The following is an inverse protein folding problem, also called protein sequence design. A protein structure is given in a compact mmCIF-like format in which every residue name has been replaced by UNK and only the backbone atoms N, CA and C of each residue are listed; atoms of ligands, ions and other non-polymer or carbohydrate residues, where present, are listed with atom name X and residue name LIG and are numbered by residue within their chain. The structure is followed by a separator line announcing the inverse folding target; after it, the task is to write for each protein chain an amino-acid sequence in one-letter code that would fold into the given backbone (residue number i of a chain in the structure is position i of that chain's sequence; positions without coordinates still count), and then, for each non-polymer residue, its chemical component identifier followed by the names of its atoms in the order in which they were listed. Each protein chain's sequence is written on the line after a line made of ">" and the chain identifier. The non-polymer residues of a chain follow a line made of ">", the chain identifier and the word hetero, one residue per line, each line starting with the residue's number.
data_IF_770532529615
#
_entry.id   IF_770532529615
#
_cell.length_a   1.000
_cell.length_b   1.000
_cell.length_c   1.000
_cell.angle_alpha   90.00
_cell.angle_beta   90.00
_cell.angle_gamma   90.00
#
_symmetry.space_group_name_H-M   'P 1'
#
loop_
_entity.id
_entity.type
_entity.pdbx_description
1 polymer ?
#
# COMPACT_ATOMS: atom_id res chain seq x y z
N UNK A 1 -20.44 -19.16 27.68
CA UNK A 1 -19.25 -18.70 27.05
C UNK A 1 -19.24 -19.25 25.73
N UNK A 2 -19.05 -17.70 24.88
CA UNK A 2 -19.12 -17.77 23.63
C UNK A 2 -18.26 -18.34 22.98
N UNK A 3 -18.08 -19.59 22.46
CA UNK A 3 -16.87 -20.37 21.60
C UNK A 3 -16.36 -19.38 20.88
N UNK A 4 -15.32 -18.59 20.58
CA UNK A 4 -14.43 -17.75 19.75
C UNK A 4 -14.26 -19.08 18.83
N UNK A 5 -14.96 -18.74 17.61
CA UNK A 5 -14.83 -19.38 16.58
C UNK A 5 -12.87 -19.75 16.18
N UNK A 6 -12.36 -20.78 15.67
CA UNK A 6 -10.97 -21.47 15.65
C UNK A 6 -10.82 -21.00 14.73
N UNK A 7 -9.86 -20.02 14.73
CA UNK A 7 -8.22 -19.85 13.82
C UNK A 7 -8.25 -20.91 13.18
N UNK A 8 -8.20 -19.97 11.34
CA UNK A 8 -7.52 -21.54 10.54
C UNK A 8 -6.39 -20.72 9.45
N UNK A 9 -5.33 -21.59 8.96
CA UNK A 9 -4.75 -21.27 8.10
C UNK A 9 -5.20 -20.56 6.73
N UNK A 10 -5.12 -19.67 6.57
CA UNK A 10 -5.66 -19.13 5.30
C UNK A 10 -4.14 -18.63 4.75
N UNK A 11 -4.24 -19.08 3.70
CA UNK A 11 -3.15 -18.12 2.38
C UNK A 11 -3.92 -18.06 1.36
N UNK A 12 -3.05 -16.41 0.71
CA UNK A 12 -3.78 -15.57 -0.09
C UNK A 12 -3.60 -14.01 0.45
N UNK A 13 -3.99 -13.14 -0.86
CA UNK A 13 -4.33 -11.66 -0.72
C UNK A 13 -5.75 -11.73 -1.38
N UNK A 14 -6.18 -10.78 0.01
CA UNK A 14 -7.27 -10.00 -0.38
C UNK A 14 -6.98 -9.10 -0.82
N UNK A 15 -8.32 -8.16 -2.10
CA UNK A 15 -8.49 -6.90 -1.97
C UNK A 15 -9.11 -5.87 -1.21
N UNK A 16 -9.10 -5.56 -0.55
CA UNK A 16 -10.02 -4.68 0.22
C UNK A 16 -10.68 -3.35 -0.27
N UNK A 17 -11.87 -3.42 -0.35
CA UNK A 17 -12.38 -1.71 0.08
C UNK A 17 -12.11 -1.32 1.17
N UNK A 18 -11.12 -0.32 1.80
CA UNK A 18 -11.14 0.17 2.92
C UNK A 18 -12.21 0.60 3.13
N UNK A 19 -13.10 0.79 4.12
CA UNK A 19 -14.35 2.02 4.65
C UNK A 19 -13.59 3.17 4.96
N UNK A 20 -14.45 3.97 5.15
CA UNK A 20 -14.00 5.72 5.94
C UNK A 20 -14.16 5.44 7.21
N UNK A 21 -13.64 5.93 7.97
CA UNK A 21 -13.51 6.17 9.44
C UNK A 21 -12.77 4.82 9.98
N UNK A 22 -12.47 3.70 9.84
CA UNK A 22 -11.39 3.27 10.08
C UNK A 22 -9.83 2.86 9.91
N UNK A 23 -9.10 2.61 10.52
CA UNK A 23 -7.30 2.90 10.30
C UNK A 23 -7.17 1.49 9.87
N UNK A 24 -6.16 1.23 9.06
CA UNK A 24 -6.00 0.67 8.13
C UNK A 24 -5.80 -1.12 8.89
N UNK A 25 -5.18 -1.03 9.83
CA UNK A 25 -5.05 -1.84 11.22
C UNK A 25 -6.57 -2.29 11.62
N UNK A 26 -7.76 -1.59 11.75
CA UNK A 26 -8.97 -1.48 12.46
C UNK A 26 -9.40 -2.88 10.85
N UNK A 27 -9.78 -2.20 9.56
CA UNK A 27 -10.05 -2.54 8.54
C UNK A 27 -9.48 -3.94 8.33
N UNK A 28 -8.37 -4.47 8.52
CA UNK A 28 -7.77 -5.82 8.51
C UNK A 28 -7.82 -6.36 9.59
N UNK A 29 -8.63 -6.16 10.67
CA UNK A 29 -8.41 -7.42 11.61
C UNK A 29 -10.04 -7.63 11.52
N UNK A 30 -10.63 -6.56 11.32
CA UNK A 30 -12.02 -6.68 10.41
C UNK A 30 -12.06 -7.96 9.75
N UNK A 31 -11.32 -7.99 8.94
CA UNK A 31 -11.30 -8.92 7.46
C UNK A 31 -10.50 -10.41 8.09
N UNK A 32 -9.59 -10.09 8.86
CA UNK A 32 -9.29 -11.22 9.60
C UNK A 32 -10.50 -11.98 10.14
N UNK A 33 -10.82 -11.25 11.46
CA UNK A 33 -12.07 -12.02 11.65
C UNK A 33 -13.04 -12.49 10.60
N UNK A 34 -13.57 -12.14 9.61
CA UNK A 34 -14.15 -12.81 8.43
C UNK A 34 -13.98 -14.46 7.98
N UNK A 35 -11.91 -13.89 7.97
CA UNK A 35 -11.49 -15.27 7.17
C UNK A 35 -11.26 -16.44 7.99
N UNK A 36 -11.31 -15.46 9.62
CA UNK A 36 -10.98 -16.47 10.91
C UNK A 36 -9.32 -16.99 10.69
N UNK A 37 -8.58 -16.07 9.70
CA UNK A 37 -7.48 -16.27 9.54
C UNK A 37 -6.29 -16.19 10.94
N UNK A 38 -5.54 -17.03 10.88
CA UNK A 38 -4.22 -16.85 12.01
C UNK A 38 -3.50 -15.65 11.88
N UNK A 39 -2.96 -15.38 10.69
CA UNK A 39 -1.92 -14.91 10.16
C UNK A 39 -2.81 -13.28 9.29
N UNK A 40 -2.35 -12.27 9.72
CA UNK A 40 -2.74 -11.40 8.52
C UNK A 40 -1.56 -9.83 8.82
N UNK A 41 -1.26 -9.37 7.32
CA UNK A 41 -0.63 -8.19 7.12
C UNK A 41 -1.16 -7.26 5.80
N UNK A 42 -1.07 -6.47 5.93
CA UNK A 42 -1.21 -5.08 4.67
C UNK A 42 0.07 -4.77 4.71
N UNK A 43 -0.39 -4.40 2.92
CA UNK A 43 0.94 -3.84 2.13
C UNK A 43 1.19 -2.23 2.07
N UNK A 44 0.28 -1.61 2.70
CA UNK A 44 0.28 0.17 2.88
C UNK A 44 -0.39 0.35 3.66
N UNK A 45 -0.50 2.05 4.36
CA UNK A 45 -1.51 2.33 5.13
C UNK A 45 -2.28 3.29 4.30
N UNK A 46 -3.63 3.23 5.15
CA UNK A 46 -4.33 4.01 4.57
C UNK A 46 -4.97 5.07 5.97
N UNK A 47 -4.73 6.37 5.67
CA UNK A 47 -5.28 7.22 7.08
C UNK A 47 -7.03 6.63 7.16
N UNK A 48 -7.79 6.78 8.35
CA UNK A 48 -9.19 6.49 8.57
C UNK A 48 -9.90 7.49 8.10
N UNK A 49 -9.65 8.77 7.49
CA UNK A 49 -10.21 9.40 6.58
C UNK A 49 -10.26 8.82 4.92
N UNK A 50 -9.19 8.14 4.42
CA UNK A 50 -8.69 7.84 3.36
C UNK A 50 -9.46 6.25 3.30
N UNK A 51 -9.86 6.37 2.08
CA UNK A 51 -10.79 4.72 1.39
C UNK A 51 -10.08 4.29 0.63
N UNK A 52 -10.42 2.87 -0.17
CA UNK A 52 -10.07 2.07 -1.25
C UNK A 52 -9.14 1.03 -1.13
N UNK A 53 -8.23 0.72 -1.96
CA UNK A 53 -7.62 -0.38 -2.02
C UNK A 53 -6.53 -0.83 -1.49
N UNK A 54 -6.68 -1.77 -0.29
CA UNK A 54 -6.00 -1.94 0.78
C UNK A 54 -5.62 -3.54 0.56
N UNK A 55 -4.21 -3.94 -0.07
CA UNK A 55 -4.51 -5.36 -0.16
C UNK A 55 -3.92 -5.98 1.13
N UNK A 56 -4.39 -6.85 1.45
CA UNK A 56 -4.57 -7.65 3.06
C UNK A 56 -3.67 -9.34 2.81
N UNK A 57 -2.50 -9.55 2.99
CA UNK A 57 -1.92 -10.41 3.03
C UNK A 57 -2.35 -11.50 4.39
N UNK A 58 -2.93 -12.70 4.16
CA UNK A 58 -3.21 -14.02 5.29
C UNK A 58 -1.97 -14.92 5.17
N UNK A 59 -1.69 -15.28 6.06
CA UNK A 59 -0.54 -16.13 6.38
C UNK A 59 0.70 -16.13 5.64
N UNK A 60 1.19 -17.34 4.74
CA UNK A 60 2.36 -16.84 3.87
C UNK A 60 2.67 -16.07 2.79
N UNK A 61 1.43 -15.59 2.60
CA UNK A 61 1.65 -14.28 1.78
C UNK A 61 1.76 -12.87 2.54
N UNK A 62 1.73 -13.26 3.68
CA UNK A 62 2.54 -11.75 4.98
C UNK A 62 4.04 -11.93 4.73
N UNK A 63 4.59 -13.14 4.38
CA UNK A 63 6.57 -13.33 4.17
C UNK A 63 6.38 -12.09 2.68
N UNK A 64 5.95 -12.06 1.73
CA UNK A 64 6.37 -11.16 0.59
C UNK A 64 5.31 -9.41 0.27
N UNK A 65 4.68 -9.51 1.52
CA UNK A 65 3.96 -8.15 1.70
C UNK A 65 4.30 -6.75 1.32
N UNK A 66 6.06 -6.71 1.87
CA UNK A 66 7.06 -5.88 1.81
C UNK A 66 7.37 -5.76 0.25
N UNK A 67 6.86 -6.89 -0.98
CA UNK A 67 7.56 -6.02 -2.10
C UNK A 67 6.89 -5.63 -2.86
N UNK A 68 5.54 -4.98 -2.13
CA UNK A 68 4.38 -4.47 -2.51
C UNK A 68 4.17 -2.76 -1.77
N UNK A 69 4.93 -2.43 -0.47
CA UNK A 69 4.90 -1.35 -0.11
C UNK A 69 5.70 -0.35 -0.68
N UNK A 70 6.73 -0.48 -1.94
CA UNK A 70 7.77 0.31 -2.62
C UNK A 70 6.49 0.40 -3.81
N UNK A 71 5.46 0.09 -4.03
CA UNK A 71 5.28 0.24 -5.63
C UNK A 71 4.51 1.40 -5.45
N UNK A 72 3.83 1.57 -6.76
CA UNK A 72 3.15 2.99 -7.14
C UNK A 72 1.63 3.40 -6.45
N UNK A 73 1.37 4.47 -6.49
CA UNK A 73 -0.25 4.82 -6.42
C UNK A 73 -0.61 5.52 -7.07
N UNK A 74 -1.99 5.57 -7.37
CA UNK A 74 -3.04 6.39 -7.51
C UNK A 74 -4.32 6.53 -6.80
N UNK A 75 -5.06 7.94 -6.63
CA UNK A 75 -5.82 8.40 -5.79
C UNK A 75 -6.80 9.18 -6.35
N UNK A 76 -7.83 9.35 -5.87
CA UNK A 76 -8.65 10.22 -6.10
C UNK A 76 -8.85 11.16 -5.07
N UNK A 77 -8.63 12.58 -4.88
CA UNK A 77 -8.76 13.68 -4.02
C UNK A 77 -9.50 14.84 -4.21
N UNK A 78 -10.25 14.52 -3.10
CA UNK A 78 -10.92 15.94 -2.85
C UNK A 78 -10.21 16.94 -2.50
N UNK A 79 -10.09 18.13 -2.00
CA UNK A 79 -9.79 19.65 -1.45
C UNK A 79 -10.65 20.04 -1.39
N UNK A 80 -10.45 20.78 -0.42
CA UNK A 80 -11.03 22.05 -0.06
C UNK A 80 -9.91 23.14 0.35
N UNK A 81 -10.43 24.30 -0.82
CA UNK A 81 -9.35 25.81 -0.53
C UNK A 81 -9.64 26.43 0.52
N UNK A 82 -8.84 27.36 0.92
CA UNK A 82 -9.11 28.01 1.72
C UNK A 82 -9.24 28.16 3.26
N UNK A 83 -8.52 26.86 3.08
CA UNK A 83 -8.42 26.78 4.49
C UNK A 83 -7.48 25.68 4.81
N UNK A 84 -6.58 25.53 5.90
CA UNK A 84 -5.73 24.82 6.56
C UNK A 84 -6.26 24.52 8.28
N UNK A 85 -5.94 22.85 7.87
CA UNK A 85 -6.73 21.93 8.76
C UNK A 85 -5.07 21.45 10.28
N UNK A 86 -5.54 21.38 10.99
CA UNK A 86 -3.69 20.54 11.93
C UNK A 86 -3.64 19.39 11.08
N UNK A 87 -3.91 18.51 10.62
CA UNK A 87 -4.07 17.20 10.25
C UNK A 87 -3.42 16.99 8.44
N UNK A 88 -4.06 18.37 7.95
CA UNK A 88 -3.92 18.55 6.36
C UNK A 88 -4.99 17.70 5.73
N UNK A 89 -6.18 17.36 6.71
CA UNK A 89 -7.22 16.67 5.93
C UNK A 89 -8.71 16.90 7.20
N UNK A 90 -9.30 16.49 6.86
CA UNK A 90 -10.84 17.17 7.52
C UNK A 90 -11.23 16.32 8.67
N UNK A 91 -10.08 15.62 9.38
CA UNK A 91 -10.19 14.73 10.72
C UNK A 91 -10.06 15.92 11.56
N UNK A 92 -8.68 16.84 11.24
CA UNK A 92 -8.39 17.58 12.19
C UNK A 92 -9.36 19.21 12.15
N UNK A 93 -8.71 20.00 13.29
CA UNK A 93 -9.18 21.02 13.04
C UNK A 93 -9.15 22.13 12.08
N UNK A 94 -9.69 23.24 11.81
CA UNK A 94 -8.95 24.36 11.16
C UNK A 94 -8.54 25.15 12.11
N UNK A 95 -7.11 25.15 11.64
CA UNK A 95 -6.32 26.80 12.05
C UNK A 95 -5.66 27.55 11.34
N UNK A 96 -6.12 27.68 10.32
CA UNK A 96 -6.04 29.12 9.23
C UNK A 96 -7.27 28.84 8.37
N UNK A 97 -7.26 30.38 7.78
CA UNK A 97 -8.09 30.49 6.72
C UNK A 97 -7.62 31.59 6.05
N UNK A 98 -7.76 31.53 4.52
CA UNK A 98 -7.14 32.35 3.08
C UNK A 98 -8.33 32.68 2.30
N UNK A 99 -7.77 33.67 0.74
CA UNK A 99 -9.01 33.37 0.02
C UNK A 99 -9.16 32.25 -0.59
N UNK A 100 -10.39 32.02 -0.89
CA UNK A 100 -11.04 30.59 -1.64
C UNK A 100 -11.56 30.75 -2.95
N UNK A 101 -11.75 31.93 -3.54
CA UNK A 101 -11.96 32.40 -4.64
C UNK A 101 -10.81 32.03 -5.51
N UNK A 102 -10.65 31.07 -5.81
CA UNK A 102 -9.01 30.51 -6.85
C UNK A 102 -9.70 29.96 -8.32
N UNK A 103 -9.29 30.53 -9.47
CA UNK A 103 -9.85 30.49 -10.48
C UNK A 103 -9.10 28.85 -11.08
N UNK A 104 -9.75 28.72 -12.12
CA UNK A 104 -9.07 27.04 -12.51
C UNK A 104 -8.07 27.05 -13.20
N UNK A 105 -7.54 28.33 -13.84
CA UNK A 105 -6.23 28.35 -14.32
C UNK A 105 -4.94 28.43 -13.50
N UNK A 106 -5.30 29.11 -12.34
CA UNK A 106 -4.38 29.44 -10.92
C UNK A 106 -4.20 27.68 -10.76
N UNK A 107 -5.33 27.07 -10.23
CA UNK A 107 -5.00 25.50 -9.85
C UNK A 107 -4.39 24.56 -10.36
N UNK A 108 -4.67 24.79 -12.34
CA UNK A 108 -4.38 24.08 -12.97
C UNK A 108 -2.72 24.81 -12.93
N UNK A 109 -2.05 25.62 -12.85
CA UNK A 109 -0.50 26.03 -13.10
C UNK A 109 -0.14 25.60 -11.84
N UNK A 110 -0.89 25.50 -10.63
CA UNK A 110 0.34 24.79 -9.65
C UNK A 110 0.13 23.24 -9.16
N UNK A 111 -0.76 22.75 -10.05
CA UNK A 111 -1.27 21.04 -10.32
C UNK A 111 0.46 20.75 -11.35
N UNK A 112 0.66 21.65 -12.36
CA UNK A 112 1.49 21.50 -13.43
C UNK A 112 2.76 21.88 -12.74
N UNK A 113 2.74 22.85 -12.11
CA UNK A 113 3.99 22.66 -11.34
C UNK A 113 4.61 22.02 -9.81
N UNK A 114 3.96 20.99 -9.75
CA UNK A 114 4.20 20.07 -8.65
C UNK A 114 4.01 18.51 -9.69
N UNK A 115 3.91 18.45 -11.07
CA UNK A 115 4.08 17.36 -11.67
C UNK A 115 5.36 17.15 -11.63
N UNK A 116 5.79 16.08 -11.77
CA UNK A 116 7.24 15.31 -12.09
C UNK A 116 8.31 15.25 -10.65
N UNK A 117 9.25 15.34 -11.31
CA UNK A 117 9.71 14.48 -9.53
C UNK A 117 10.06 16.08 -8.64
N UNK A 118 9.92 15.96 -7.48
CA UNK A 118 9.78 17.13 -6.65
C UNK A 118 10.57 16.14 -5.22
N UNK A 119 10.64 17.46 -4.14
CA UNK A 119 10.87 17.25 -2.31
C UNK A 119 9.70 17.34 -1.62
N UNK A 120 9.37 16.37 -1.09
CA UNK A 120 8.47 16.19 -0.39
C UNK A 120 8.33 16.24 1.52
N UNK A 121 8.31 17.01 2.14
CA UNK A 121 8.37 16.97 3.48
C UNK A 121 7.44 16.11 3.95
N UNK A 122 7.28 14.97 4.80
CA UNK A 122 5.89 14.27 5.59
C UNK A 122 6.02 14.71 6.29
N UNK A 123 4.38 14.90 6.68
CA UNK A 123 4.06 14.89 7.77
C UNK A 123 4.10 14.34 9.08
N UNK A 124 3.71 15.29 10.27
CA UNK A 124 3.69 15.39 11.58
C UNK A 124 2.82 13.54 11.85
N UNK A 125 1.46 13.56 11.13
CA UNK A 125 0.71 12.98 11.35
C UNK A 125 0.92 11.48 10.32
N UNK A 126 1.97 10.74 10.48
CA UNK A 126 2.23 9.77 9.71
C UNK A 126 3.18 8.49 10.70
N UNK A 127 3.21 7.36 9.77
CA UNK A 127 3.79 6.36 10.23
C UNK A 127 5.19 6.26 10.44
N UNK A 128 6.05 7.37 10.24
CA UNK A 128 7.45 7.17 9.91
C UNK A 128 7.71 7.12 11.40
N UNK A 129 8.62 6.40 11.75
CA UNK A 129 9.53 6.19 13.10
C UNK A 129 10.52 7.29 13.42
N UNK A 130 10.57 8.06 14.33
CA UNK A 130 11.48 8.15 15.20
C UNK A 130 11.61 8.13 16.69
N UNK A 131 12.94 7.63 16.64
CA UNK A 131 13.36 6.75 17.77
C UNK A 131 12.34 5.57 18.13
N UNK A 132 12.02 4.74 16.83
CA UNK A 132 11.43 3.40 17.20
C UNK A 132 9.68 3.78 17.42
N UNK A 133 9.17 4.96 17.48
CA UNK A 133 7.92 5.37 17.72
C UNK A 133 7.43 6.10 16.41
N UNK A 134 6.46 5.70 15.85
CA UNK A 134 5.90 6.72 15.20
C UNK A 134 5.43 8.20 15.51
N UNK A 135 5.67 9.11 13.89
CA UNK A 135 5.75 10.30 14.36
C UNK A 135 4.17 10.84 14.66
N UNK A 136 3.15 9.93 14.50
CA UNK A 136 2.02 10.89 14.71
C UNK A 136 1.20 10.64 16.47
N UNK A 137 2.40 10.17 17.39
CA UNK A 137 2.47 9.99 18.62
C UNK A 137 3.03 10.78 18.87
N UNK A 138 3.98 11.03 18.66
CA UNK A 138 4.36 12.73 18.73
C UNK A 138 3.42 14.09 18.82
N UNK A 139 2.91 13.90 17.36
CA UNK A 139 2.11 14.94 17.05
C UNK A 139 0.99 14.83 17.83
N UNK A 140 0.29 14.13 18.18
CA UNK A 140 -0.66 13.95 19.23
C UNK A 140 -0.94 14.75 20.71
N UNK A 141 0.77 14.73 21.26
CA UNK A 141 1.48 15.34 22.34
C UNK A 141 1.91 16.39 21.73
N UNK A 142 1.64 17.32 20.71
CA UNK A 142 2.32 18.68 20.17
C UNK A 142 3.81 18.73 20.41
N UNK A 143 4.26 17.46 19.91
CA UNK A 143 5.60 17.37 20.23
C UNK A 143 6.14 17.48 18.53
N UNK A 144 6.82 18.36 17.63
CA UNK A 144 6.91 18.34 16.17
C UNK A 144 9.05 17.85 16.20
N UNK A 145 8.52 16.89 15.66
CA UNK A 145 9.98 16.31 14.72
C UNK A 145 10.39 17.00 13.58
N UNK A 146 11.86 17.34 13.77
CA UNK A 146 12.07 17.54 12.51
C UNK A 146 12.53 16.63 11.25
N UNK A 147 11.81 16.92 10.19
CA UNK A 147 11.90 15.70 8.70
C UNK A 147 12.51 16.25 8.08
N UNK A 148 13.38 15.73 7.54
CA UNK A 148 13.93 15.42 5.96
C UNK A 148 12.85 14.93 4.69
N UNK A 149 13.53 16.26 3.80
CA UNK A 149 12.19 16.18 2.61
C UNK A 149 12.79 14.63 1.85
N UNK A 150 12.00 14.62 1.43
CA UNK A 150 12.13 13.03 0.28
C UNK A 150 12.15 13.18 -0.94
N UNK A 151 12.27 12.28 -1.73
CA UNK A 151 12.28 13.01 -3.44
C UNK A 151 11.37 11.61 -3.90
N UNK A 152 10.03 12.34 -4.26
CA UNK A 152 8.86 11.39 -4.69
C UNK A 152 8.96 11.92 -6.38
N UNK A 153 7.84 11.56 -6.84
CA UNK A 153 7.66 11.63 -7.93
C UNK A 153 5.98 11.81 -8.37
N UNK A 154 5.50 12.99 -8.85
CA UNK A 154 3.89 12.72 -9.22
C UNK A 154 4.09 12.38 -10.82
N UNK A 155 3.44 11.49 -11.27
CA UNK A 155 3.54 11.16 -12.59
C UNK A 155 2.60 11.77 -13.55
N UNK A 156 1.05 11.81 -12.52
CA UNK A 156 0.29 13.12 -12.95
C UNK A 156 -0.79 13.42 -12.28
N UNK A 157 -1.32 14.64 -12.16
CA UNK A 157 -2.52 15.33 -11.64
C UNK A 157 -3.15 15.82 -12.45
N UNK A 158 -4.53 14.79 -12.55
CA UNK A 158 -5.85 15.53 -13.66
C UNK A 158 -7.01 15.91 -12.67
N UNK A 159 -7.55 16.83 -13.20
CA UNK A 159 -8.56 17.71 -12.64
C UNK A 159 -9.69 17.27 -12.82
N UNK A 160 -10.51 16.47 -12.40
CA UNK A 160 -11.91 15.62 -12.64
C UNK A 160 -12.91 16.89 -12.43
N UNK A 161 -12.89 17.32 -11.40
CA UNK A 161 -13.81 18.71 -11.24
C UNK A 161 -13.19 19.88 -9.98
N UNK A 162 -14.19 21.01 -10.94
CA UNK A 162 -13.26 22.23 -9.87
C UNK A 162 -14.52 23.28 -10.16
N UNK A 163 -15.06 23.59 -8.70
CA UNK A 163 -15.93 24.36 -8.21
C UNK A 163 -15.34 25.04 -6.46
N UNK A 164 -14.64 26.21 -6.99
CA UNK A 164 -14.06 26.73 -6.16
C UNK A 164 -14.77 26.87 -4.67
N UNK A 165 -14.78 26.75 -3.57
CA UNK A 165 -13.99 26.28 -3.11
C UNK A 165 -13.37 24.64 -2.98
N UNK A 166 -13.75 23.59 -4.08
CA UNK A 166 -13.96 22.12 -4.45
C UNK A 166 -13.23 22.61 -5.24
N UNK A 167 -11.80 21.37 -5.11
CA UNK A 167 -11.87 20.65 -6.42
C UNK A 167 -11.05 19.22 -6.11
N UNK A 168 -11.62 18.40 -7.35
CA UNK A 168 -11.13 16.80 -7.23
C UNK A 168 -10.85 16.56 -8.69
N UNK A 169 -9.01 15.96 -7.88
CA UNK A 169 -8.13 15.44 -8.56
C UNK A 169 -7.59 14.02 -8.48
N UNK A 170 -7.07 13.72 -9.58
CA UNK A 170 -6.66 11.97 -9.62
C UNK A 170 -5.25 12.03 -9.91
N UNK A 171 -4.61 11.70 -9.29
CA UNK A 171 -2.84 11.48 -9.14
C UNK A 171 -2.76 10.16 -8.93
N UNK A 172 -1.61 10.05 -9.79
CA UNK A 172 -0.40 8.64 -10.11
C UNK A 172 0.51 9.02 -9.62
N UNK A 173 1.19 8.78 -8.70
CA UNK A 173 2.42 8.91 -7.58
C UNK A 173 3.81 7.56 -6.96
N UNK A 174 4.56 7.95 -6.92
CA UNK A 174 5.72 7.10 -6.74
C UNK A 174 5.13 6.85 -5.07
N UNK A 175 5.60 5.42 -4.52
CA UNK A 175 5.69 5.53 -2.94
C UNK A 175 6.40 7.10 -2.17
N UNK A 176 5.45 6.52 -1.15
CA UNK A 176 6.59 7.51 0.26
C UNK A 176 5.24 8.91 0.17
N UNK A 177 4.76 9.10 -1.22
CA UNK A 177 3.74 10.29 -1.20
C UNK A 177 3.00 10.51 -0.34
N UNK A 178 3.00 11.96 0.79
CA UNK A 178 1.78 11.99 0.61
C UNK A 178 0.47 12.76 0.31
N UNK A 179 -0.49 12.31 0.08
CA UNK A 179 -1.50 13.56 -0.85
C UNK A 179 -1.87 14.81 -0.06
N UNK A 180 -2.03 14.57 1.22
CA UNK A 180 -2.35 15.80 2.57
C UNK A 180 -1.40 16.90 1.87
N UNK A 181 0.17 16.52 2.29
CA UNK A 181 0.39 17.39 1.41
C UNK A 181 0.88 18.32 0.38
N UNK A 182 0.68 17.16 -0.84
CA UNK A 182 0.40 17.40 -2.01
C UNK A 182 -0.47 18.74 -2.07
N UNK A 183 -1.84 18.38 -1.29
CA UNK A 183 -2.76 19.41 -1.75
C UNK A 183 -2.09 20.67 -0.67
N UNK A 184 -1.75 20.64 0.49
CA UNK A 184 -1.25 21.77 0.81
C UNK A 184 -0.14 22.64 0.09
N UNK A 185 0.84 21.57 -0.49
CA UNK A 185 1.79 22.48 -1.68
C UNK A 185 1.28 22.83 -3.24
N UNK A 186 0.29 22.51 -3.29
CA UNK A 186 -0.70 22.57 -4.44
C UNK A 186 -1.50 24.56 -3.63
N UNK A 187 -1.85 24.28 -2.71
CA UNK A 187 -2.66 25.33 -2.00
C UNK A 187 -1.33 26.53 -1.60
N UNK A 188 -0.04 26.17 -1.49
CA UNK A 188 0.65 27.07 -1.21
C UNK A 188 1.27 28.07 -2.64
N UNK A 189 1.14 26.92 -3.61
CA UNK A 189 1.87 27.50 -4.95
C UNK A 189 0.72 29.02 -5.56
N UNK A 190 -0.29 28.32 -5.16
CA UNK A 190 -1.34 29.88 -5.65
C UNK A 190 -1.80 30.81 -4.28
N UNK A 191 -1.03 30.65 -3.29
CA UNK A 191 -0.52 31.51 -2.35
C UNK A 191 -2.23 31.44 -1.07
N UNK A 192 -2.34 30.10 -0.68
CA UNK A 192 -4.16 30.05 -0.16
C UNK A 192 -3.28 28.80 0.63
N UNK A 193 -4.54 28.04 1.23
CA UNK A 193 -4.56 26.80 2.19
C UNK A 193 -5.52 26.23 1.36
N UNK A 194 -5.01 24.55 2.05
CA UNK A 194 -5.83 23.56 1.17
C UNK A 194 -5.88 22.49 2.34
N UNK A 195 -6.75 21.91 2.53
CA UNK A 195 -6.91 20.54 3.24
C UNK A 195 -7.81 19.25 2.36
N UNK A 196 -7.62 18.03 2.63
CA UNK A 196 -8.37 17.01 2.29
C UNK A 196 -9.69 16.73 2.84
N UNK A 197 -10.71 16.87 2.28
CA UNK A 197 -11.86 16.48 2.77
C UNK A 197 -12.72 14.81 2.50
N UNK A 198 -11.84 14.40 1.10
CA UNK A 198 -12.15 13.13 1.15
C UNK A 198 -10.30 12.35 -0.06
N UNK A 199 -10.06 11.44 0.27
CA UNK A 199 -8.99 10.56 -0.23
C UNK A 199 -9.75 8.86 -0.77
N UNK A 200 -9.35 8.78 -1.96
CA UNK A 200 -10.15 7.03 -2.16
C UNK A 200 -8.15 6.62 -3.32
N UNK A 201 -7.85 5.70 -2.46
CA UNK A 201 -7.01 4.66 -3.18
C UNK A 201 -7.15 3.98 -4.01
N UNK A 202 -7.33 4.01 -5.49
CA UNK A 202 -8.04 3.56 -6.94
C UNK A 202 -6.95 2.92 -7.32
N UNK A 203 -5.51 2.46 -7.09
CA UNK A 203 -4.63 1.54 -7.58
C UNK A 203 -3.49 1.44 -6.95
N UNK A 204 -2.70 0.52 -6.97
CA UNK A 204 -1.61 0.13 -6.00
C UNK A 204 -1.00 -1.34 -6.38
N UNK A 205 0.35 -1.06 -6.94
CA UNK A 205 0.98 -2.10 -7.52
C UNK A 205 0.42 -3.35 -8.25
N UNK A 206 -0.24 -2.29 -9.62
CA UNK A 206 -0.91 -3.26 -10.45
C UNK A 206 -2.27 -3.56 -9.90
N UNK A 207 -2.64 -3.63 -8.88
CA UNK A 207 -4.33 -3.84 -8.70
C UNK A 207 -4.90 -2.57 -8.58
N UNK A 208 -5.84 -2.74 -9.26
CA UNK A 208 -7.67 -1.72 -9.52
C UNK A 208 -8.58 -1.64 -8.16
N UNK A 209 -8.84 -0.68 -7.94
CA UNK A 209 -10.26 -0.82 -7.07
C UNK A 209 -11.28 -1.72 -7.35
N UNK A 210 -11.66 -1.76 -8.59
CA UNK A 210 -12.49 -2.80 -9.26
C UNK A 210 -12.66 -4.05 -9.32
N UNK A 211 -11.56 -4.66 -8.56
CA UNK A 211 -11.18 -5.83 -8.13
C UNK A 211 -11.45 -6.07 -6.67
N UNK A 212 -11.56 -4.80 -5.97
CA UNK A 212 -11.57 -5.25 -4.31
C UNK A 212 -13.36 -5.41 -3.69
N UNK A 213 -12.87 -5.96 -3.04
CA UNK A 213 -14.45 -6.56 -1.80
C UNK A 213 -14.67 -5.08 -0.70
N UNK A 214 -15.60 -4.97 -0.58
CA UNK A 214 -16.14 -4.40 0.91
C UNK A 214 -16.04 -5.15 2.40
N UNK A 215 -16.24 -4.52 3.21
CA UNK A 215 -16.43 -5.42 4.38
C UNK A 215 -17.44 -6.03 4.54
N UNK A 216 -18.72 -4.83 4.11
CA UNK A 216 -20.52 -5.85 4.32
C UNK A 216 -20.20 -6.94 3.11
N UNK A 217 -19.79 -6.46 1.72
CA UNK A 217 -20.26 -8.09 1.24
C UNK A 217 -19.34 -9.03 1.13
N UNK A 218 -17.98 -9.14 2.22
CA UNK A 218 -17.55 -10.44 2.60
C UNK A 218 -17.98 -10.91 3.49
N UNK A 219 -19.11 -10.04 4.56
CA UNK A 219 -19.85 -10.71 5.94
C UNK A 219 -21.24 -11.44 5.17
N UNK A 220 -21.14 -10.76 3.83
CA UNK A 220 -22.46 -12.05 3.31
C UNK A 220 -22.27 -13.03 2.91
N UNK A 221 -20.76 -13.32 2.19
CA UNK A 221 -20.34 -14.59 1.38
C UNK A 221 -20.44 -15.90 2.75
N UNK A 222 -20.47 -17.08 2.27
CA UNK A 222 -20.21 -18.04 3.45
C UNK A 222 -18.46 -18.22 2.71
N UNK A 223 -17.83 -19.60 3.73
CA UNK A 223 -16.36 -19.72 3.75
C UNK A 223 -15.74 -20.11 2.72
N UNK A 224 -16.38 -20.76 1.35
CA UNK A 224 -16.33 -21.28 0.60
C UNK A 224 -16.08 -19.84 -0.47
N UNK A 225 -17.00 -19.33 -0.60
CA UNK A 225 -17.03 -17.84 -1.27
C UNK A 225 -16.38 -17.19 -0.93
N UNK A 226 -16.13 -16.96 0.12
CA UNK A 226 -14.39 -15.72 0.66
C UNK A 226 -13.14 -16.37 0.12
N UNK A 227 -13.10 -18.08 0.48
CA UNK A 227 -11.71 -18.50 0.06
C UNK A 227 -11.13 -18.25 -1.63
N UNK A 228 -12.55 -18.15 -2.58
CA UNK A 228 -12.40 -17.68 -3.67
C UNK A 228 -11.91 -16.73 -4.36
N UNK A 229 -12.16 -15.96 -3.36
CA UNK A 229 -11.56 -13.98 -3.76
C UNK A 229 -10.22 -13.91 -3.69
N UNK A 230 -9.60 -14.80 -2.89
CA UNK A 230 -7.88 -15.12 -2.40
C UNK A 230 -7.61 -14.89 -3.10
N UNK A 231 -6.35 -14.16 -3.88
CA UNK A 231 -5.36 -14.48 -5.09
C UNK A 231 -4.16 -15.33 -4.40
N UNK A 232 -3.60 -15.46 -5.28
CA UNK A 232 -2.42 -16.36 -4.79
C UNK A 232 -1.28 -15.73 -4.30
N UNK A 233 -0.41 -16.38 -3.27
CA UNK A 233 0.65 -15.53 -2.68
C UNK A 233 1.80 -14.98 -4.16
N UNK A 234 1.39 -15.53 -4.73
CA UNK A 234 3.18 -14.88 -5.78
C UNK A 234 2.27 -13.85 -6.61
N UNK A 235 1.34 -13.08 -6.63
CA UNK A 235 0.73 -11.90 -7.04
C UNK A 235 1.40 -10.95 -6.36
N UNK A 236 1.95 -11.20 -5.18
CA UNK A 236 2.94 -9.89 -4.05
C UNK A 236 4.51 -9.67 -5.02
N UNK A 237 4.41 -10.93 -5.87
CA UNK A 237 6.39 -10.69 -6.52
C UNK A 237 6.41 -11.13 -7.90
N UNK A 238 5.02 -11.05 -8.96
CA UNK A 238 4.84 -10.92 -10.16
C UNK A 238 5.99 -10.08 -11.13
N UNK A 239 6.49 -9.25 -10.86
CA UNK A 239 7.29 -8.30 -11.45
C UNK A 239 8.85 -8.68 -10.81
N UNK A 240 9.31 -9.81 -10.49
CA UNK A 240 10.59 -10.59 -10.48
C UNK A 240 10.71 -11.99 -11.54
N UNK A 241 11.45 -12.01 -12.17
CA UNK A 241 11.71 -13.06 -13.17
C UNK A 241 11.55 -14.43 -12.11
N UNK A 242 10.94 -15.11 -13.20
CA UNK A 242 10.44 -16.48 -12.79
C UNK A 242 11.10 -17.64 -13.07
N UNK A 243 11.28 -18.74 -12.71
CA UNK A 243 12.07 -20.27 -12.86
C UNK A 243 11.50 -21.30 -11.79
N UNK A 244 11.36 -21.94 -13.17
CA UNK A 244 11.11 -23.51 -12.81
C UNK A 244 12.03 -24.06 -12.07
N UNK A 245 11.92 -25.13 -11.17
CA UNK A 245 12.72 -26.05 -10.77
C UNK A 245 12.42 -27.42 -10.73
N UNK A 246 13.58 -28.52 -10.90
CA UNK A 246 12.74 -29.95 -10.33
C UNK A 246 12.92 -30.13 -8.49
N UNK A 247 12.23 -31.24 -9.09
CA UNK A 247 11.51 -31.43 -7.10
C UNK A 247 13.36 -31.57 -6.22
N UNK A 248 14.31 -32.34 -6.99
CA UNK A 248 15.83 -32.36 -6.15
C UNK A 248 15.81 -30.76 -5.44
N UNK A 249 16.42 -29.76 -6.47
CA UNK A 249 16.43 -28.63 -6.33
C UNK A 249 15.37 -27.96 -5.21
N UNK A 250 14.15 -27.81 -5.76
CA UNK A 250 12.98 -27.87 -4.84
C UNK A 250 13.09 -28.08 -2.92
N UNK A 251 12.91 -29.30 -2.89
CA UNK A 251 13.73 -30.17 -1.87
C UNK A 251 15.01 -29.55 -1.08
N UNK A 252 16.05 -29.68 -1.89
CA UNK A 252 17.41 -28.88 -1.56
C UNK A 252 16.80 -27.06 -0.60
N UNK A 253 16.09 -26.53 -1.69
CA UNK A 253 16.03 -25.21 -1.27
C UNK A 253 15.12 -25.14 0.39
N UNK A 254 13.90 -26.28 0.31
CA UNK A 254 13.21 -26.63 1.64
C UNK A 254 14.01 -27.09 2.95
N UNK A 255 14.50 -27.82 2.35
CA UNK A 255 15.84 -27.94 3.74
C UNK A 255 17.08 -27.17 4.11
N UNK A 256 17.18 -25.45 3.68
CA UNK A 256 17.60 -25.16 3.84
C UNK A 256 19.30 -24.78 2.68
N UNK A 257 19.49 -25.66 2.00
CA UNK A 257 20.88 -26.12 0.66
C UNK A 257 20.34 -25.09 0.02
N UNK A 258 21.60 -25.29 -1.27
CA UNK A 258 21.90 -24.49 -2.15
C UNK A 258 21.96 -25.30 -3.25
N UNK A 259 20.94 -25.28 -3.77
CA UNK A 259 21.20 -26.12 -5.59
C UNK A 259 21.49 -25.76 -6.32
N UNK A 260 22.44 -26.51 -6.85
CA UNK A 260 23.44 -25.67 -8.17
C UNK A 260 22.66 -25.75 -9.20
N UNK A 261 22.69 -24.06 -10.10
CA UNK A 261 21.92 -23.94 -10.80
C UNK A 261 23.16 -23.73 -12.36
N UNK A 262 22.96 -24.22 -13.28
CA UNK A 262 23.82 -23.92 -14.28
C UNK A 262 23.89 -23.23 -15.54
N UNK A 263 22.41 -22.69 -15.37
CA UNK A 263 21.74 -21.90 -16.43
C UNK A 263 22.49 -20.36 -16.03
N UNK A 264 22.57 -19.61 -17.10
CA UNK A 264 23.41 -18.36 -16.40
C UNK A 264 21.78 -17.32 -16.27
N UNK A 265 22.02 -17.11 -15.31
CA UNK A 265 20.84 -15.83 -14.78
C UNK A 265 21.32 -14.49 -15.38
N UNK A 266 20.47 -13.58 -15.45
CA UNK A 266 21.23 -11.90 -15.88
C UNK A 266 20.17 -11.10 -14.88
N UNK A 267 20.13 -11.64 -13.76
CA UNK A 267 19.83 -10.76 -12.92
C UNK A 267 20.12 -10.77 -11.49
N UNK A 268 20.24 -9.67 -10.87
CA UNK A 268 20.39 -8.97 -9.70
C UNK A 268 19.46 -9.50 -8.64
N UNK A 269 17.88 -9.52 -8.94
CA UNK A 269 16.61 -9.26 -8.64
C UNK A 269 16.53 -10.58 -7.85
N UNK A 270 15.52 -10.74 -6.62
CA UNK A 270 14.81 -11.76 -6.17
C UNK A 270 14.06 -12.52 -7.59
N UNK A 271 14.48 -14.07 -7.34
CA UNK A 271 13.38 -14.67 -8.38
C UNK A 271 12.61 -15.55 -7.75
N UNK A 272 11.45 -15.55 -8.68
CA UNK A 272 10.30 -16.39 -8.10
C UNK A 272 10.55 -17.85 -8.74
N UNK A 273 10.74 -18.69 -7.76
CA UNK A 273 10.79 -20.63 -8.43
C UNK A 273 9.00 -21.08 -7.80
N UNK A 274 8.51 -22.02 -8.90
CA UNK A 274 7.88 -22.55 -9.10
C UNK A 274 8.48 -23.97 -9.75
N UNK A 275 8.02 -25.38 -8.48
CA UNK A 275 8.11 -27.08 -8.87
C UNK A 275 7.59 -26.96 -10.05
N UNK A 276 7.94 -28.04 -10.82
CA UNK A 276 7.40 -28.75 -12.13
C UNK A 276 5.64 -28.68 -12.14
N UNK A 277 5.18 -29.00 -11.42
CA UNK A 277 3.32 -28.52 -11.11
C UNK A 277 3.13 -27.20 -11.02
N UNK A 278 3.90 -26.16 -11.18
CA UNK A 278 3.29 -25.09 -11.25
C UNK A 278 2.87 -24.53 -9.65
N UNK A 279 3.47 -24.83 -8.83
CA UNK A 279 3.26 -24.56 -7.50
C UNK A 279 4.47 -23.23 -7.16
N UNK A 280 3.88 -22.26 -6.36
CA UNK A 280 4.66 -21.42 -5.43
C UNK A 280 5.94 -21.95 -4.79
N UNK A 281 6.92 -21.88 -4.65
CA UNK A 281 7.35 -22.33 -3.36
C UNK A 281 8.18 -21.12 -3.17
N UNK A 282 8.29 -19.46 -3.52
CA UNK A 282 8.72 -18.47 -3.04
C UNK A 282 9.96 -17.94 -4.05
N UNK A 283 10.92 -17.35 -3.11
CA UNK A 283 11.77 -16.00 -3.67
C UNK A 283 13.22 -16.53 -3.48
N UNK A 284 13.93 -16.69 -4.28
CA UNK A 284 15.68 -17.14 -4.29
C UNK A 284 16.59 -15.97 -4.85
N UNK A 285 17.71 -15.76 -4.54
CA UNK A 285 18.67 -15.45 -5.00
C UNK A 285 19.78 -16.00 -5.68
N UNK A 286 20.16 -15.77 -7.03
CA UNK A 286 21.21 -16.47 -7.62
C UNK A 286 22.84 -15.63 -7.25
N UNK A 287 23.35 -16.63 -6.92
CA UNK A 287 24.56 -16.53 -6.16
C UNK A 287 25.85 -16.77 -7.21
N UNK A 288 26.32 -15.41 -8.47
CA UNK A 288 26.83 -15.46 -9.39
C UNK A 288 27.78 -16.52 -9.42
N UNK A 289 29.16 -16.17 -8.42
CA UNK A 289 30.29 -16.58 -7.98
C UNK A 289 30.42 -18.16 -8.08
N UNK A 290 29.65 -18.62 -7.61
CA UNK A 290 29.43 -19.57 -7.09
C UNK A 290 28.40 -20.91 -7.40
N UNK A 291 27.54 -20.22 -8.37
CA UNK A 291 26.48 -20.34 -9.44
C UNK A 291 25.33 -21.48 -8.79
N UNK A 292 24.69 -20.76 -7.72
CA UNK A 292 23.93 -21.26 -6.69
C UNK A 292 22.65 -20.94 -6.45
N UNK A 293 21.44 -21.17 -6.09
CA UNK A 293 20.09 -20.71 -5.56
C UNK A 293 20.36 -20.90 -4.21
N UNK A 294 20.44 -19.61 -3.40
CA UNK A 294 20.10 -19.18 -1.92
C UNK A 294 18.65 -18.87 -2.06
N UNK A 295 18.02 -19.60 -0.99
CA UNK A 295 16.61 -19.30 -0.40
C UNK A 295 16.54 -17.90 0.08
N UNK A 296 15.65 -16.91 -0.19
CA UNK A 296 15.29 -15.45 0.37
C UNK A 296 14.25 -15.94 1.20
N UNK A 297 13.24 -16.22 0.46
CA UNK A 297 11.86 -16.11 1.12
C UNK A 297 11.01 -17.79 1.17
N UNK A 298 10.69 -18.81 1.38
CA UNK A 298 10.22 -20.04 0.97
C UNK A 298 8.38 -19.53 1.73
N UNK A 299 7.68 -20.04 0.59
CA UNK A 299 6.86 -20.58 1.47
C UNK A 299 6.42 -22.01 2.38
N UNK A 300 5.78 -21.98 3.24
CA UNK A 300 5.65 -22.90 4.37
C UNK A 300 4.68 -24.34 3.48
N UNK A 301 5.08 -25.16 2.85
CA UNK A 301 4.20 -25.79 2.29
C UNK A 301 3.47 -27.08 3.09
N UNK A 302 3.60 -26.96 4.32
CA UNK A 302 3.02 -28.14 5.59
C UNK A 302 1.58 -27.87 5.35
N UNK A 303 1.39 -26.33 4.78
CA UNK A 303 0.06 -26.32 5.28
C UNK A 303 -1.10 -25.76 4.18
N UNK A 304 -0.68 -26.64 3.18
CA UNK A 304 -1.27 -27.02 1.67
C UNK A 304 -2.53 -28.27 1.52
#
# INVERSE_FOLDING_TARGET
>A
MTNKPTKRPVNGVLLLDKPEGLSSNTALQKARRLFRAEKAGHTGVLDPLATGLLPVCFGEATKFAQYLIDADKAYTATLKLGEASSTGDAEGEIVATARADISLSEFQTACHALTGDIRQVPPMFSALKHEGKPLYEYARKGIVIERKARDITIYSIDITEFDAPKAVIDVRCSKGTYIRTLSEDIAKHIGTFAHLTALRRTETAGFTITQSHTLEALAELDEAERNALLLPCDVLVQHFPKLELNDYAVTMLKHGQRPQFTENISTDQPIRVYSRDGTFIGLVEYQKEIGRLKALRLMNTADQ
#
